data_IF_242974159447
#
_entry.id   IF_242974159447
#
_cell.length_a   1.000
_cell.length_b   1.000
_cell.length_c   1.000
_cell.angle_alpha   90.00
_cell.angle_beta   90.00
_cell.angle_gamma   90.00
#
_symmetry.space_group_name_H-M   'P 1'
#
loop_
_entity.id
_entity.type
_entity.pdbx_description
1 polymer ?
#
# COMPACT_ATOMS: atom_id res chain seq x y z
N UNK A 1 -21.26 -21.27 10.96
CA UNK A 1 -20.53 -22.09 10.27
C UNK A 1 -18.59 -21.91 10.68
N UNK A 2 -18.61 -22.72 11.20
CA UNK A 2 -17.13 -22.55 12.15
C UNK A 2 -16.11 -23.34 10.60
N UNK A 3 -15.45 -21.90 10.32
CA UNK A 3 -14.75 -22.35 9.43
C UNK A 3 -13.19 -22.71 10.30
N UNK A 4 -12.45 -23.80 9.17
CA UNK A 4 -11.16 -24.34 10.26
C UNK A 4 -10.55 -23.10 10.77
N UNK A 5 -10.24 -22.77 11.84
CA UNK A 5 -8.77 -21.98 12.15
C UNK A 5 -7.64 -22.25 11.49
N UNK A 6 -7.23 -21.36 10.08
CA UNK A 6 -5.87 -21.83 9.70
C UNK A 6 -4.86 -21.72 10.74
N UNK A 7 -4.00 -22.62 10.61
CA UNK A 7 -2.77 -22.39 11.70
C UNK A 7 -2.03 -22.12 11.03
N UNK A 8 -2.15 -20.86 11.21
CA UNK A 8 -0.69 -19.80 10.90
C UNK A 8 -1.23 -18.62 11.06
N UNK A 9 -0.34 -17.72 10.93
CA UNK A 9 -0.51 -15.94 10.65
C UNK A 9 -1.00 -15.80 9.46
N UNK A 10 -2.14 -15.17 9.24
CA UNK A 10 -2.46 -15.29 7.94
C UNK A 10 -2.36 -13.26 7.49
N UNK A 11 -2.17 -13.66 5.95
CA UNK A 11 -1.78 -11.90 5.92
C UNK A 11 -2.73 -11.55 5.21
N UNK A 12 -3.94 -10.31 5.29
CA UNK A 12 -4.56 -9.97 3.88
C UNK A 12 -4.19 -8.83 3.34
N UNK A 13 -4.28 -8.94 2.11
CA UNK A 13 -3.47 -7.85 1.21
C UNK A 13 -5.27 -6.59 0.90
N UNK A 14 -5.04 -5.63 1.15
CA UNK A 14 -5.64 -4.79 0.94
C UNK A 14 -5.54 -3.82 -0.38
N UNK A 15 -5.93 -3.94 -1.33
CA UNK A 15 -5.95 -2.74 -2.34
C UNK A 15 -6.91 -1.53 -2.32
N UNK A 16 -6.35 -0.16 -2.06
CA UNK A 16 -7.12 0.52 -1.58
C UNK A 16 -7.30 1.67 -2.76
N UNK A 17 -6.84 1.58 -4.19
CA UNK A 17 -7.00 2.16 -5.52
C UNK A 17 -6.12 1.56 -6.44
N UNK A 18 -6.90 1.92 -7.23
CA UNK A 18 -6.39 1.30 -8.76
C UNK A 18 -5.08 2.01 -9.89
N UNK A 19 -5.22 3.57 -9.46
CA UNK A 19 -4.78 4.35 -9.66
C UNK A 19 -3.01 4.49 -9.42
N UNK A 20 -1.93 4.85 -9.89
CA UNK A 20 -1.06 4.97 -9.87
C UNK A 20 -0.30 6.09 -10.58
N UNK A 21 0.59 6.55 -10.26
CA UNK A 21 1.58 7.81 -10.31
C UNK A 21 2.78 7.30 -11.56
N UNK A 22 3.04 6.07 -11.58
CA UNK A 22 3.21 5.15 -12.27
C UNK A 22 2.73 4.64 -13.73
N UNK A 23 3.11 4.37 -15.06
CA UNK A 23 2.73 3.51 -15.82
C UNK A 23 3.93 2.37 -16.21
N UNK A 24 4.66 1.65 -15.42
CA UNK A 24 6.21 0.90 -15.34
C UNK A 24 5.45 -0.45 -16.58
N UNK A 25 6.60 -1.10 -17.28
CA UNK A 25 6.11 -1.49 -18.44
C UNK A 25 5.84 -2.72 -18.51
N UNK A 26 6.35 -3.28 -17.53
CA UNK A 26 6.40 -4.70 -16.95
C UNK A 26 4.61 -4.87 -16.13
N UNK A 27 4.05 -3.48 -15.56
CA UNK A 27 2.68 -3.62 -14.95
C UNK A 27 1.71 -2.91 -15.50
N UNK A 28 2.09 -1.80 -16.29
CA UNK A 28 0.82 -1.20 -17.17
C UNK A 28 1.24 -1.43 -18.83
N UNK A 29 0.12 -1.99 -19.60
CA UNK A 29 0.62 -1.41 -21.18
C UNK A 29 0.75 0.10 -21.29
N UNK A 30 1.34 0.53 -22.17
CA UNK A 30 1.53 1.89 -23.00
C UNK A 30 0.29 2.64 -22.59
N UNK A 31 -0.54 2.16 -23.94
CA UNK A 31 -2.44 2.69 -23.42
C UNK A 31 -3.08 2.52 -22.20
N UNK A 32 -2.48 2.16 -21.50
CA UNK A 32 -2.79 2.13 -19.87
C UNK A 32 -3.62 0.88 -19.68
N UNK A 33 -4.69 0.79 -18.66
CA UNK A 33 -5.63 0.19 -18.14
C UNK A 33 -6.83 0.82 -18.12
N UNK A 34 -7.93 0.34 -18.01
CA UNK A 34 -9.17 0.75 -17.91
C UNK A 34 -9.17 0.74 -16.28
N UNK A 35 -9.44 2.39 -15.90
CA UNK A 35 -9.60 2.32 -14.51
C UNK A 35 -11.06 2.52 -13.92
N UNK A 36 -11.35 2.23 -12.57
CA UNK A 36 -12.60 2.11 -11.66
C UNK A 36 -12.99 3.68 -12.05
N UNK A 37 -14.50 3.98 -12.26
CA UNK A 37 -15.08 5.09 -11.67
C UNK A 37 -14.68 5.66 -10.58
N UNK A 38 -14.41 6.70 -9.69
CA UNK A 38 -14.27 6.81 -8.62
C UNK A 38 -15.46 6.83 -7.51
N UNK A 39 -16.88 6.59 -7.96
CA UNK A 39 -17.72 6.16 -7.26
C UNK A 39 -17.77 4.65 -7.51
N UNK A 40 -16.74 4.13 -7.66
CA UNK A 40 -16.73 2.45 -7.53
C UNK A 40 -15.43 1.88 -6.76
N UNK A 41 -14.64 2.98 -6.38
CA UNK A 41 -13.72 2.61 -5.48
C UNK A 41 -14.31 3.08 -4.38
N UNK A 42 -14.29 1.93 -2.64
CA UNK A 42 -14.98 1.82 -1.56
C UNK A 42 -14.01 3.15 -1.18
N UNK A 43 -14.43 4.21 -0.34
CA UNK A 43 -14.39 4.77 0.78
C UNK A 43 -13.28 4.10 1.79
N UNK A 44 -12.25 4.56 2.51
CA UNK A 44 -11.23 4.19 3.54
C UNK A 44 -11.81 3.56 4.28
N UNK A 45 -13.27 4.05 5.10
CA UNK A 45 -14.06 4.03 6.30
C UNK A 45 -14.47 2.65 5.98
N UNK A 46 -14.95 2.21 4.69
CA UNK A 46 -15.92 0.84 4.40
C UNK A 46 -14.36 -0.15 4.42
N UNK A 47 -13.47 0.08 3.63
CA UNK A 47 -12.34 -1.01 3.53
C UNK A 47 -11.91 -1.37 5.22
N UNK A 48 -11.68 -0.53 6.00
CA UNK A 48 -11.55 -0.37 7.04
C UNK A 48 -12.61 -1.50 8.09
N UNK A 49 -13.65 -1.27 7.97
CA UNK A 49 -14.94 -2.01 7.98
C UNK A 49 -14.41 -3.54 7.59
N UNK A 50 -14.53 -3.85 6.11
CA UNK A 50 -14.28 -5.32 5.89
C UNK A 50 -12.99 -5.76 6.22
N UNK A 51 -11.82 -4.87 6.22
CA UNK A 51 -10.36 -5.60 7.16
C UNK A 51 -11.18 -5.92 8.58
N UNK A 52 -12.03 -4.75 9.82
CA UNK A 52 -11.94 -5.22 11.13
C UNK A 52 -13.26 -6.70 10.67
N UNK A 53 -14.00 -7.09 9.81
CA UNK A 53 -14.41 -8.05 9.37
C UNK A 53 -14.25 -9.47 9.70
N UNK A 54 -12.31 -9.08 8.69
CA UNK A 54 -11.93 -10.51 8.44
C UNK A 54 -11.15 -10.66 9.63
N UNK A 55 -10.65 -9.50 9.90
CA UNK A 55 -9.77 -9.69 11.61
C UNK A 55 -10.46 -10.57 13.02
N UNK A 56 -11.79 -9.87 12.52
CA UNK A 56 -12.37 -10.91 14.02
C UNK A 56 -12.58 -12.34 13.66
N UNK A 57 -12.66 -12.73 12.34
CA UNK A 57 -13.20 -13.96 11.74
C UNK A 57 -12.00 -15.18 11.18
N UNK A 58 -10.90 -14.93 11.07
CA UNK A 58 -10.09 -15.24 9.77
C UNK A 58 -8.70 -15.30 10.84
N UNK A 59 -8.46 -14.93 11.87
CA UNK A 59 -7.05 -15.08 12.48
C UNK A 59 -6.05 -14.43 11.31
N UNK A 60 -6.40 -13.39 10.64
CA UNK A 60 -5.86 -12.53 10.10
C UNK A 60 -4.98 -11.45 11.09
N UNK A 61 -3.68 -11.81 11.90
CA UNK A 61 -2.95 -10.84 12.25
C UNK A 61 -2.03 -9.46 11.74
N UNK A 62 -1.86 -10.01 10.22
CA UNK A 62 -1.33 -8.89 9.13
C UNK A 62 -1.96 -8.40 8.47
N UNK A 63 -1.77 -6.98 7.81
CA UNK A 63 -2.27 -6.23 6.87
C UNK A 63 -1.61 -5.29 5.87
N UNK A 64 -1.56 -6.10 4.81
CA UNK A 64 -0.66 -5.07 3.37
C UNK A 64 -1.36 -4.51 3.01
N UNK A 65 -0.80 -3.50 2.95
CA UNK A 65 -1.30 -2.13 2.03
C UNK A 65 -0.37 -2.49 0.82
N UNK A 66 -1.66 -2.23 -0.06
CA UNK A 66 -1.41 -1.96 -1.60
C UNK A 66 -2.36 -1.65 -2.50
N UNK A 67 -2.19 -1.24 -3.81
CA UNK A 67 -3.07 -0.55 -4.80
C UNK A 67 -2.93 -1.05 -6.17
N UNK A 68 -2.81 0.31 -7.02
CA UNK A 68 -1.72 0.36 -7.63
C UNK A 68 -0.60 1.28 -6.98
N UNK A 69 -0.49 2.59 -6.66
CA UNK A 69 0.33 3.07 -5.71
C UNK A 69 -0.80 3.65 -4.44
N UNK A 70 -0.63 2.99 -2.92
CA UNK A 70 -1.25 3.50 -2.03
C UNK A 70 -0.92 5.10 -1.74
N UNK A 71 0.25 5.42 -2.04
CA UNK A 71 0.66 7.00 -2.07
C UNK A 71 -0.45 8.31 -2.64
N UNK A 72 -1.19 7.57 -3.80
CA UNK A 72 -2.31 8.09 -4.35
C UNK A 72 -3.38 8.22 -3.87
N UNK A 73 -3.41 7.91 -2.79
CA UNK A 73 -4.70 7.94 -2.14
C UNK A 73 -4.75 8.57 -0.88
N UNK A 74 -5.71 9.53 -0.72
CA UNK A 74 -5.66 10.69 0.43
C UNK A 74 -6.30 9.99 1.42
N UNK A 75 -5.88 10.16 2.74
CA UNK A 75 -6.53 9.57 3.97
C UNK A 75 -5.93 8.25 4.24
N UNK A 76 -4.17 7.65 3.57
CA UNK A 76 -3.88 6.54 4.32
C UNK A 76 -3.69 6.65 6.01
N UNK A 77 -2.52 7.64 5.83
CA UNK A 77 -2.74 7.54 7.74
C UNK A 77 -3.65 7.46 8.83
N UNK A 78 -4.27 7.77 8.28
CA UNK A 78 -5.74 7.84 9.23
C UNK A 78 -6.44 6.40 8.74
N UNK A 79 -6.36 5.51 7.95
CA UNK A 79 -6.91 4.56 7.59
C UNK A 79 -5.96 3.26 8.07
N UNK A 80 -4.59 3.58 8.12
CA UNK A 80 -3.89 2.60 8.83
C UNK A 80 -3.68 2.90 10.19
N UNK A 81 -4.11 4.14 10.81
CA UNK A 81 -4.07 4.45 12.03
C UNK A 81 -5.34 3.55 12.68
N UNK A 82 -6.51 3.59 11.93
CA UNK A 82 -7.82 3.05 12.42
C UNK A 82 -7.46 1.05 12.04
N UNK A 83 -7.24 0.73 11.06
CA UNK A 83 -6.30 -0.66 10.90
C UNK A 83 -5.36 -1.43 12.15
N UNK A 84 -4.32 -0.57 12.44
CA UNK A 84 -2.82 -0.91 13.28
C UNK A 84 -3.77 -0.93 14.90
N UNK A 85 -5.11 0.08 15.23
CA UNK A 85 -5.97 -0.03 16.38
C UNK A 85 -6.67 -1.52 16.26
N UNK A 86 -7.02 -2.20 15.37
CA UNK A 86 -8.13 -3.62 15.99
C UNK A 86 -7.19 -4.45 16.47
N UNK A 87 -8.21 -5.09 17.72
CA UNK A 87 -7.68 -6.51 18.09
C UNK A 87 -7.06 -7.61 17.08
N UNK A 88 -5.95 -7.94 17.85
CA UNK A 88 -5.38 -9.12 16.71
C UNK A 88 -4.33 -8.37 15.44
N UNK A 89 -4.99 -7.53 14.96
CA UNK A 89 -3.40 -6.76 14.50
C UNK A 89 -2.56 -6.59 14.65
N UNK A 90 -1.42 -7.68 14.27
CA UNK A 90 0.12 -7.21 14.87
C UNK A 90 0.75 -6.43 14.31
N UNK A 91 0.37 -6.32 13.06
CA UNK A 91 1.22 -5.67 12.09
C UNK A 91 0.04 -5.29 10.60
N UNK A 92 0.49 -4.02 10.20
CA UNK A 92 0.06 -3.16 9.02
C UNK A 92 1.54 -2.77 8.76
N UNK A 93 1.99 -3.32 7.48
CA UNK A 93 2.85 -3.01 6.33
C UNK A 93 2.00 -2.86 4.85
N UNK A 94 3.29 -1.47 4.15
CA UNK A 94 2.74 -1.54 2.75
C UNK A 94 3.59 -1.68 1.48
N UNK A 95 3.00 -1.93 0.84
CA UNK A 95 4.20 -1.69 -0.64
C UNK A 95 3.21 0.27 -1.60
N UNK A 96 4.66 -0.31 -2.03
CA UNK A 96 4.96 1.45 -2.35
C UNK A 96 5.93 1.70 -3.60
N UNK A 97 6.05 2.07 -4.90
CA UNK A 97 7.15 3.02 -5.61
C UNK A 97 7.76 3.33 -5.17
N UNK A 98 7.86 4.03 -3.70
CA UNK A 98 8.58 4.72 -2.92
C UNK A 98 8.45 6.28 -3.13
N UNK A 99 8.22 7.19 -4.64
CA UNK A 99 8.35 8.43 -5.05
C UNK A 99 7.41 9.13 -3.95
N UNK A 100 6.14 8.93 -3.32
CA UNK A 100 5.58 9.93 -2.40
C UNK A 100 5.99 9.48 -0.81
N UNK A 101 6.58 8.87 -0.41
CA UNK A 101 6.62 8.35 0.54
C UNK A 101 7.19 9.36 1.95
N UNK A 102 8.72 9.88 1.11
CA UNK A 102 9.28 10.89 1.76
C UNK A 102 8.12 12.14 2.54
N UNK A 103 6.89 12.54 1.83
CA UNK A 103 5.96 13.22 2.52
C UNK A 103 5.26 12.96 3.68
N UNK A 104 5.67 11.82 3.44
CA UNK A 104 4.34 11.09 4.38
C UNK A 104 4.84 9.64 5.51
N UNK A 105 5.79 9.53 5.30
CA UNK A 105 6.56 8.45 6.00
C UNK A 105 6.61 8.40 7.83
N UNK A 106 6.63 9.61 8.39
CA UNK A 106 6.53 10.16 9.71
C UNK A 106 5.03 9.67 9.88
N UNK A 107 4.20 10.07 9.19
CA UNK A 107 2.67 10.25 9.75
C UNK A 107 2.24 9.01 9.64
N UNK A 108 2.55 8.09 8.69
CA UNK A 108 2.33 6.64 8.37
C UNK A 108 3.14 5.48 9.88
N UNK A 109 4.29 5.81 9.87
CA UNK A 109 4.81 5.43 11.12
C UNK A 109 4.04 5.82 12.27
N UNK A 110 4.11 7.16 13.03
CA UNK A 110 2.79 7.57 13.83
C UNK A 110 1.65 7.20 13.55
N UNK A 111 1.04 6.62 12.56
CA UNK A 111 -0.42 5.98 12.30
C UNK A 111 -0.11 4.33 12.79
N UNK A 112 1.50 4.15 13.30
CA UNK A 112 1.20 2.72 13.45
C UNK A 112 2.08 1.39 12.28
N UNK A 113 2.23 2.07 11.10
CA UNK A 113 3.01 1.55 9.76
C UNK A 113 3.92 1.30 9.97
N UNK A 114 4.31 -0.48 10.51
CA UNK A 114 5.92 -1.80 11.21
C UNK A 114 6.58 -1.65 9.77
N UNK A 115 6.27 -1.58 8.85
CA UNK A 115 6.97 -1.94 7.67
C UNK A 115 6.84 -1.10 6.00
N UNK A 116 7.52 -1.02 5.20
CA UNK A 116 7.56 -0.71 4.03
C UNK A 116 8.20 -1.54 2.93
N UNK A 117 7.87 -2.09 1.78
CA UNK A 117 8.52 -2.83 0.60
C UNK A 117 8.28 -1.66 -0.31
N UNK A 118 9.57 -0.96 -0.73
CA UNK A 118 9.63 -0.08 -1.85
C UNK A 118 9.91 -0.98 -3.24
N UNK A 119 9.34 -1.10 -4.00
CA UNK A 119 9.59 -1.82 -5.34
C UNK A 119 10.46 -0.43 -6.60
N UNK A 120 11.80 -0.85 -6.35
CA UNK A 120 12.82 -0.07 -6.58
C UNK A 120 13.56 -1.22 -7.56
N UNK A 121 12.82 -1.65 -9.25
CA UNK A 121 13.39 -2.20 -10.14
C UNK A 121 15.05 -2.09 -10.80
N UNK A 122 15.58 -0.77 -10.42
CA UNK A 122 16.74 0.03 -11.08
C UNK A 122 17.09 0.63 -9.94
N UNK A 123 18.40 0.99 -9.85
CA UNK A 123 18.99 2.16 -9.54
C UNK A 123 19.56 3.42 -10.43
N UNK A 124 19.79 2.81 -12.02
CA UNK A 124 20.38 3.67 -13.07
C UNK A 124 18.96 4.71 -13.48
N UNK A 125 19.31 6.01 -13.39
CA UNK A 125 18.34 6.65 -13.33
C UNK A 125 17.07 6.77 -14.77
N UNK A 126 18.48 6.48 -16.11
CA UNK A 126 17.81 6.17 -17.39
C UNK A 126 16.79 5.24 -17.44
N UNK A 127 16.88 4.11 -16.78
CA UNK A 127 16.26 2.75 -17.23
C UNK A 127 15.31 3.11 -15.93
N UNK A 128 15.50 3.37 -14.70
CA UNK A 128 14.42 3.27 -14.19
C UNK A 128 12.97 4.96 -14.44
N UNK A 129 13.67 5.59 -15.66
CA UNK A 129 12.93 6.46 -16.00
C UNK A 129 12.04 6.11 -17.44
N UNK A 130 12.79 5.31 -18.09
CA UNK A 130 12.70 4.18 -19.36
C UNK A 130 11.04 3.30 -18.28
N UNK A 131 11.47 2.49 -17.68
CA UNK A 131 10.66 1.71 -16.90
C UNK A 131 9.45 1.85 -16.51
N UNK A 132 9.66 3.05 -15.47
CA UNK A 132 8.71 3.94 -15.32
C UNK A 132 7.74 4.65 -16.22
N UNK A 133 8.12 5.33 -17.14
CA UNK A 133 7.88 6.00 -18.14
C UNK A 133 7.46 7.68 -17.57
N UNK A 134 8.99 7.51 -16.82
CA UNK A 134 8.99 9.22 -16.33
C UNK A 134 9.08 9.19 -15.15
N UNK A 135 9.42 8.45 -14.15
CA UNK A 135 9.66 8.72 -12.93
C UNK A 135 11.11 8.88 -12.70
N UNK A 136 11.40 9.15 -11.23
CA UNK A 136 12.89 9.74 -10.87
C UNK A 136 13.42 9.22 -9.70
N UNK A 137 14.39 8.25 -9.62
CA UNK A 137 14.57 7.29 -8.76
C UNK A 137 15.41 7.85 -7.77
N UNK A 138 15.55 8.77 -7.39
CA UNK A 138 16.23 10.00 -6.56
C UNK A 138 14.50 9.96 -5.71
N UNK A 139 13.69 10.35 -5.84
CA UNK A 139 12.65 10.08 -5.31
C UNK A 139 11.84 9.00 -4.43
N UNK A 140 12.32 7.92 -5.28
CA UNK A 140 12.26 6.37 -4.38
C UNK A 140 13.24 6.29 -3.05
N UNK A 141 14.22 7.16 -3.68
CA UNK A 141 15.73 6.79 -2.66
C UNK A 141 15.46 7.48 -1.53
N UNK A 142 14.71 9.05 -1.44
CA UNK A 142 14.33 10.30 -0.70
C UNK A 142 13.35 9.03 0.38
N UNK A 143 12.59 8.73 -0.29
CA UNK A 143 11.30 8.01 0.49
C UNK A 143 11.95 7.19 1.28
N UNK A 144 13.02 6.51 0.71
CA UNK A 144 13.79 5.19 1.40
C UNK A 144 13.92 5.86 2.64
N UNK A 145 14.99 7.14 2.49
CA UNK A 145 15.89 7.65 3.90
C UNK A 145 14.70 8.00 4.70
N UNK A 146 13.63 8.57 4.29
CA UNK A 146 12.51 9.39 5.28
C UNK A 146 12.03 8.79 5.92
N UNK A 147 11.93 7.01 5.45
CA UNK A 147 11.36 5.49 6.17
C UNK A 147 12.26 4.68 7.21
N UNK A 148 13.75 5.25 7.20
CA UNK A 148 14.83 5.21 7.70
C UNK A 148 15.09 6.23 8.96
N UNK A 149 14.86 7.06 8.75
CA UNK A 149 14.68 8.19 10.00
C UNK A 149 13.91 8.22 11.03
#
# INVERSE_FOLDING_TARGET
MDLPRAVGAATLRVSVTDRCNHRCAYCMPEIGVPLLPRSEIPPLSELAGAVRWLVERFAVDRVKVTGGEPLVRGGLPAFVAAVAAFPGVREVSMTTNGTRLAASARELAGAGLRRVNVSLDTLDPGRFRELTRGGRVEEALEGIDAALA
#
